data_IF_086416475472
#
_entry.id   IF_086416475472
#
_cell.length_a   1.000
_cell.length_b   1.000
_cell.length_c   1.000
_cell.angle_alpha   90.00
_cell.angle_beta   90.00
_cell.angle_gamma   90.00
#
_symmetry.space_group_name_H-M   'P 1'
#
loop_
_entity.id
_entity.type
_entity.pdbx_description
1 polymer ?
#
# COMPACT_ATOMS: atom_id res chain seq x y z
N UNK A 1 -16.79 2.62 -8.64
CA UNK A 1 -17.33 2.76 -7.20
C UNK A 1 -18.26 3.38 -6.86
N UNK A 2 -19.01 4.74 -7.44
CA UNK A 2 -20.07 5.17 -6.59
C UNK A 2 -21.14 4.54 -6.70
N UNK A 3 -21.71 3.38 -7.59
CA UNK A 3 -23.16 3.04 -7.64
C UNK A 3 -23.34 1.69 -6.38
N UNK A 4 -21.84 1.43 -5.86
CA UNK A 4 -21.42 0.59 -5.01
C UNK A 4 -22.15 1.03 -3.52
N UNK A 5 -21.32 2.32 -3.42
CA UNK A 5 -21.38 2.99 -2.28
C UNK A 5 -22.83 3.87 -2.14
N UNK A 6 -23.68 4.39 -2.84
CA UNK A 6 -25.07 4.72 -2.59
C UNK A 6 -26.21 3.38 -2.92
N UNK A 7 -25.74 2.49 -3.09
CA UNK A 7 -26.81 1.16 -3.33
C UNK A 7 -26.37 0.31 -2.24
N UNK A 8 -25.76 -0.94 -2.23
CA UNK A 8 -25.67 -1.73 -1.03
C UNK A 8 -25.01 -1.41 0.36
N UNK A 9 -23.71 -0.15 0.09
CA UNK A 9 -22.78 0.42 1.44
C UNK A 9 -24.10 1.37 1.92
N UNK A 10 -24.83 2.04 1.30
CA UNK A 10 -25.78 3.10 1.92
C UNK A 10 -27.50 1.82 2.51
N UNK A 11 -27.60 1.27 2.18
CA UNK A 11 -28.71 0.23 1.87
C UNK A 11 -28.73 -0.43 3.40
N UNK A 12 -27.15 -1.28 3.11
CA UNK A 12 -26.85 -1.61 4.75
C UNK A 12 -26.86 -1.21 6.10
N UNK A 13 -26.43 0.23 6.10
CA UNK A 13 -26.31 1.15 6.89
C UNK A 13 -27.32 1.87 7.42
N UNK A 14 -28.71 1.81 6.68
CA UNK A 14 -29.81 2.88 6.89
C UNK A 14 -30.47 2.81 8.39
N UNK A 15 -30.03 1.82 8.76
CA UNK A 15 -29.97 1.89 10.46
C UNK A 15 -29.39 2.07 11.61
N UNK A 16 -27.99 2.03 11.04
CA UNK A 16 -27.00 2.01 12.44
C UNK A 16 -26.28 3.21 12.19
N UNK A 17 -26.79 3.84 13.61
CA UNK A 17 -26.24 5.43 13.66
C UNK A 17 -24.63 5.01 13.93
N UNK A 18 -23.72 4.99 12.89
CA UNK A 18 -22.65 5.43 13.17
C UNK A 18 -21.76 3.98 13.14
N UNK A 19 -20.10 4.18 13.31
CA UNK A 19 -19.55 3.21 13.66
C UNK A 19 -19.36 1.75 12.43
N UNK A 20 -19.53 2.16 10.99
CA UNK A 20 -19.18 1.71 10.05
C UNK A 20 -18.09 0.92 9.77
N UNK A 21 -16.79 0.38 10.41
CA UNK A 21 -16.09 0.20 10.22
C UNK A 21 -15.58 -0.79 11.75
N UNK A 22 -14.82 -1.51 11.44
CA UNK A 22 -14.09 -1.93 12.94
C UNK A 22 -11.96 -2.34 12.25
N UNK A 23 -11.67 -2.12 13.43
CA UNK A 23 -10.50 -2.25 13.42
C UNK A 23 -9.92 -3.40 14.68
N UNK A 24 -9.64 -4.60 13.69
CA UNK A 24 -8.98 -5.56 14.61
C UNK A 24 -7.88 -6.21 15.05
N UNK A 25 -6.62 -5.67 15.65
CA UNK A 25 -5.33 -6.11 15.50
C UNK A 25 -5.25 -7.16 15.44
N UNK A 26 -3.85 -7.51 14.80
CA UNK A 26 -3.71 -8.59 14.49
C UNK A 26 -2.14 -9.02 14.74
N UNK A 27 -1.17 -10.33 14.35
CA UNK A 27 -0.22 -9.93 14.41
C UNK A 27 0.58 -9.60 13.51
N UNK A 28 1.86 -9.29 13.94
CA UNK A 28 3.09 -8.63 12.43
C UNK A 28 2.98 -9.95 11.42
N UNK A 29 2.17 -9.22 9.97
CA UNK A 29 2.07 -10.18 8.95
C UNK A 29 3.92 -9.92 7.98
N UNK A 30 4.52 -9.30 8.42
CA UNK A 30 5.74 -8.79 8.32
C UNK A 30 7.09 -8.99 8.78
N UNK A 31 8.54 -9.30 8.30
CA UNK A 31 9.43 -9.34 8.86
C UNK A 31 9.72 -8.09 10.16
N UNK A 32 9.46 -7.19 9.82
CA UNK A 32 9.74 -6.08 10.01
C UNK A 32 8.94 -5.92 11.66
N UNK A 33 8.40 -6.42 11.66
CA UNK A 33 7.42 -7.06 13.26
C UNK A 33 6.82 -5.42 13.17
N UNK A 34 5.93 -4.82 12.21
CA UNK A 34 4.90 -3.82 12.21
C UNK A 34 3.83 -4.60 12.80
N UNK A 35 3.54 -3.73 13.73
CA UNK A 35 1.84 -3.69 14.13
C UNK A 35 0.96 -3.63 13.04
N UNK A 36 -0.25 -4.87 13.09
CA UNK A 36 -0.53 -5.05 11.93
C UNK A 36 -2.19 -5.36 12.39
N UNK A 37 -3.02 -4.55 11.23
CA UNK A 37 -4.63 -4.62 11.89
C UNK A 37 -5.54 -4.64 10.61
N UNK A 38 -6.85 -5.29 10.49
CA UNK A 38 -6.99 -5.73 9.72
C UNK A 38 -8.54 -4.56 9.77
N UNK A 39 -8.78 -3.76 9.08
CA UNK A 39 -9.80 -2.72 8.76
C UNK A 39 -11.17 -3.40 7.80
N UNK A 40 -11.99 -3.55 8.42
CA UNK A 40 -13.60 -4.46 7.90
C UNK A 40 -14.42 -3.46 7.90
N UNK A 41 -15.58 -3.52 6.82
CA UNK A 41 -17.07 -3.02 7.13
C UNK A 41 -17.55 -4.18 7.64
N UNK A 42 -18.83 -3.42 9.00
CA UNK A 42 -19.40 -4.18 9.67
C UNK A 42 -20.41 -4.67 9.03
N UNK A 43 -21.07 -6.12 9.37
CA UNK A 43 -22.46 -6.09 9.39
C UNK A 43 -22.37 -6.61 7.68
N UNK A 44 -20.98 -6.61 7.09
CA UNK A 44 -20.33 -7.29 5.59
C UNK A 44 -20.44 -8.56 5.43
N UNK A 45 -20.61 -8.86 3.93
CA UNK A 45 -20.44 -10.45 3.48
C UNK A 45 -18.73 -11.36 4.49
N UNK A 46 -17.83 -10.38 5.13
CA UNK A 46 -16.46 -10.52 4.96
C UNK A 46 -16.35 -10.23 6.42
N UNK A 47 -17.39 -9.78 7.61
CA UNK A 47 -16.89 -9.66 8.64
C UNK A 47 -16.21 -10.45 9.47
N UNK A 48 -15.02 -10.31 9.97
CA UNK A 48 -14.43 -11.24 10.84
C UNK A 48 -15.35 -11.34 12.14
N UNK A 49 -15.93 -10.57 13.07
CA UNK A 49 -16.00 -10.85 14.14
C UNK A 49 -16.94 -11.56 13.80
N UNK A 50 -17.42 -11.40 13.13
CA UNK A 50 -19.10 -12.58 12.54
C UNK A 50 -18.53 -13.82 12.64
N UNK A 51 -17.67 -13.99 11.74
CA UNK A 51 -17.30 -15.22 11.61
C UNK A 51 -16.56 -15.63 13.29
N UNK A 52 -15.60 -15.30 13.58
CA UNK A 52 -15.03 -15.68 14.68
C UNK A 52 -15.83 -15.85 15.47
N UNK A 53 -17.02 -14.32 15.94
CA UNK A 53 -18.27 -15.52 16.77
C UNK A 53 -19.22 -16.77 16.65
N UNK A 54 -19.26 -16.77 15.19
CA UNK A 54 -19.99 -18.23 14.74
C UNK A 54 -18.63 -19.52 14.98
N UNK A 55 -17.54 -19.00 15.18
CA UNK A 55 -15.67 -20.22 15.36
C UNK A 55 -16.54 -20.69 16.67
N UNK A 56 -16.53 -19.63 17.66
CA UNK A 56 -16.38 -20.42 18.41
C UNK A 56 -17.31 -20.87 18.78
N UNK A 57 -18.90 -20.79 18.29
CA UNK A 57 -19.71 -21.17 19.09
C UNK A 57 -19.53 -22.70 18.52
N UNK A 58 -19.58 -22.72 16.95
CA UNK A 58 -19.03 -23.97 16.56
C UNK A 58 -18.45 -24.79 17.17
N UNK A 59 -17.36 -24.32 17.88
CA UNK A 59 -16.66 -25.57 18.70
C UNK A 59 -17.31 -25.18 20.11
N UNK A 60 -18.33 -24.83 20.45
CA UNK A 60 -18.46 -25.38 21.86
C UNK A 60 -19.79 -26.48 21.73
N UNK A 61 -20.18 -27.26 23.00
CA UNK A 61 -20.88 -27.83 23.26
C UNK A 61 -22.35 -27.33 23.00
N UNK A 62 -24.01 -28.12 22.07
CA UNK A 62 -24.86 -27.18 22.02
C UNK A 62 -25.58 -27.51 23.20
N UNK A 63 -25.57 -27.87 24.52
CA UNK A 63 -25.80 -27.88 25.36
C UNK A 63 -25.44 -26.93 26.56
N UNK A 64 -24.02 -25.86 26.56
CA UNK A 64 -23.46 -25.03 27.21
C UNK A 64 -24.29 -23.90 27.06
N UNK A 65 -24.71 -22.65 28.13
CA UNK A 65 -25.33 -21.45 27.62
C UNK A 65 -23.93 -20.88 27.55
N UNK A 66 -24.41 -19.25 27.10
CA UNK A 66 -23.41 -18.78 26.92
C UNK A 66 -22.55 -17.91 27.56
N UNK A 67 -21.69 -17.80 27.88
CA UNK A 67 -20.93 -16.69 29.00
C UNK A 67 -21.50 -15.27 28.42
N UNK A 68 -21.17 -14.61 29.27
CA UNK A 68 -21.57 -13.27 29.32
C UNK A 68 -20.96 -12.73 28.21
N UNK A 69 -19.61 -12.74 28.25
CA UNK A 69 -18.46 -12.41 26.87
C UNK A 69 -19.23 -12.23 25.25
N UNK A 70 -19.56 -13.96 25.49
CA UNK A 70 -20.03 -14.41 24.28
C UNK A 70 -21.45 -14.09 23.91
N UNK A 71 -22.56 -13.86 24.77
CA UNK A 71 -23.72 -13.12 24.37
C UNK A 71 -23.85 -11.87 24.23
N UNK A 72 -22.72 -10.79 24.78
CA UNK A 72 -22.13 -9.82 24.23
C UNK A 72 -21.88 -9.57 22.75
N UNK A 73 -20.62 -10.63 22.14
CA UNK A 73 -20.44 -10.65 20.98
C UNK A 73 -21.43 -10.99 19.66
N UNK A 74 -22.15 -12.22 20.45
CA UNK A 74 -23.62 -12.28 19.19
C UNK A 74 -24.51 -11.45 18.80
N UNK A 75 -24.80 -10.63 20.47
CA UNK A 75 -25.92 -9.40 20.57
C UNK A 75 -25.16 -8.11 19.28
N UNK A 76 -23.89 -7.94 19.54
CA UNK A 76 -23.30 -7.22 18.75
C UNK A 76 -22.58 -7.42 17.51
N UNK A 77 -22.93 -8.81 16.89
CA UNK A 77 -23.08 -9.36 15.99
C UNK A 77 -24.01 -9.47 14.81
N UNK A 78 -25.32 -9.50 15.72
CA UNK A 78 -26.61 -9.61 15.37
C UNK A 78 -27.04 -8.39 15.07
N UNK A 79 -27.40 -7.67 15.66
CA UNK A 79 -28.03 -6.22 16.47
C UNK A 79 -28.63 -5.28 15.22
N UNK A 80 -28.11 -5.01 14.23
CA UNK A 80 -28.30 -4.49 12.92
C UNK A 80 -28.03 -4.83 11.70
N UNK A 81 -27.86 -6.38 11.54
CA UNK A 81 -28.34 -7.04 10.53
C UNK A 81 -29.71 -7.75 10.10
N UNK A 82 -30.03 -7.45 8.90
CA UNK A 82 -31.70 -7.93 8.70
C UNK A 82 -32.23 -9.28 9.66
N UNK A 83 -31.19 -10.24 8.86
CA UNK A 83 -31.43 -11.79 8.74
C UNK A 83 -30.20 -12.00 9.94
N UNK A 84 -29.69 -11.41 10.80
CA UNK A 84 -28.56 -11.88 11.56
C UNK A 84 -28.42 -13.03 12.30
N UNK A 85 -29.65 -13.73 12.93
CA UNK A 85 -29.74 -14.64 13.52
C UNK A 85 -29.45 -15.90 12.71
N UNK A 86 -30.57 -16.02 11.45
CA UNK A 86 -30.45 -16.89 10.39
C UNK A 86 -29.30 -17.25 9.75
N UNK A 87 -28.26 -15.93 9.58
CA UNK A 87 -27.47 -16.48 8.68
C UNK A 87 -26.34 -16.51 9.78
N UNK A 88 -26.45 -16.34 11.08
CA UNK A 88 -25.66 -16.92 12.14
C UNK A 88 -25.26 -18.27 12.66
N UNK A 89 -26.67 -18.95 12.23
CA UNK A 89 -26.91 -20.09 12.31
C UNK A 89 -26.70 -20.99 11.37
N UNK A 90 -26.77 -20.44 9.92
CA UNK A 90 -25.44 -20.97 8.97
C UNK A 90 -24.36 -21.00 8.93
N UNK A 91 -23.91 -19.97 9.03
CA UNK A 91 -22.21 -20.04 9.25
C UNK A 91 -21.59 -21.36 10.50
N UNK A 92 -22.55 -20.83 11.56
CA UNK A 92 -21.98 -22.00 12.46
C UNK A 92 -22.16 -23.79 11.96
N UNK A 93 -23.28 -23.78 11.06
CA UNK A 93 -23.29 -25.13 10.51
C UNK A 93 -22.00 -25.43 9.55
N UNK A 94 -22.41 -24.54 8.82
CA UNK A 94 -20.91 -24.50 7.99
C UNK A 94 -19.03 -24.77 8.43
N UNK A 95 -19.62 -23.49 9.43
CA UNK A 95 -17.92 -23.96 9.81
C UNK A 95 -17.85 -25.18 10.99
N UNK A 96 -19.14 -25.93 11.36
CA UNK A 96 -18.93 -27.30 11.91
C UNK A 96 -18.17 -27.92 10.63
N UNK A 97 -19.14 -28.23 9.55
CA UNK A 97 -18.76 -29.14 8.33
C UNK A 97 -17.66 -28.56 7.92
N UNK A 98 -17.05 -27.59 7.77
CA UNK A 98 -15.38 -27.27 7.47
C UNK A 98 -14.27 -27.85 8.82
N UNK A 99 -14.74 -28.02 10.07
CA UNK A 99 -14.10 -28.50 10.94
C UNK A 99 -14.23 -30.35 10.56
N UNK A 100 -15.24 -30.59 10.67
CA UNK A 100 -15.09 -32.19 10.45
C UNK A 100 -13.79 -32.60 9.36
N UNK A 101 -14.20 -31.38 8.33
CA UNK A 101 -13.11 -31.39 6.48
C UNK A 101 -11.62 -31.29 6.99
N UNK A 102 -10.90 -31.42 8.24
CA UNK A 102 -10.14 -30.99 8.92
C UNK A 102 -9.23 -29.36 8.16
N UNK A 103 -10.19 -28.75 8.11
CA UNK A 103 -9.70 -27.21 7.77
C UNK A 103 -9.03 -26.33 8.60
N UNK A 104 -9.36 -26.25 10.07
CA UNK A 104 -8.30 -26.23 11.00
C UNK A 104 -7.14 -26.23 11.35
N UNK A 105 -6.83 -27.96 10.20
CA UNK A 105 -5.00 -28.07 10.32
C UNK A 105 -4.80 -27.72 9.70
N UNK A 106 -4.75 -26.80 9.20
CA UNK A 106 -4.00 -26.18 7.44
C UNK A 106 -2.53 -25.23 8.41
N UNK A 107 -1.37 -26.06 7.38
CA UNK A 107 -0.40 -24.52 7.75
C UNK A 107 -0.54 -23.11 7.72
N UNK A 108 -0.75 -22.52 8.21
CA UNK A 108 -0.39 -21.21 8.41
C UNK A 108 0.99 -20.36 7.46
N UNK A 109 0.49 -19.74 6.66
CA UNK A 109 1.26 -19.13 5.80
C UNK A 109 2.69 -17.91 6.57
N UNK A 110 3.47 -18.43 5.80
CA UNK A 110 4.90 -17.69 6.37
C UNK A 110 5.00 -16.23 6.57
N UNK A 111 5.37 -15.20 7.37
CA UNK A 111 5.31 -14.05 7.16
C UNK A 111 6.19 -13.49 6.05
N UNK A 112 5.51 -12.10 5.33
CA UNK A 112 5.79 -11.51 3.86
C UNK A 112 7.45 -11.21 4.61
N UNK A 113 7.94 -11.22 3.06
CA UNK A 113 9.27 -10.79 3.65
C UNK A 113 9.14 -8.96 3.01
N UNK A 114 9.31 -8.14 3.47
CA UNK A 114 9.27 -6.87 3.19
C UNK A 114 10.57 -6.24 2.59
N UNK A 115 11.92 -6.22 3.05
CA UNK A 115 13.00 -6.02 2.23
C UNK A 115 13.27 -6.82 1.13
N UNK A 116 13.27 -5.92 -0.20
CA UNK A 116 13.82 -6.75 -1.51
C UNK A 116 15.36 -7.83 -1.34
N UNK A 117 14.77 -8.85 -2.06
CA UNK A 117 16.37 -9.70 -1.77
C UNK A 117 17.43 -8.96 -2.54
N UNK A 118 18.42 -9.94 -1.86
CA UNK A 118 19.94 -9.07 -2.35
C UNK A 118 19.59 -9.00 -3.92
N UNK A 119 19.35 -9.77 -4.77
CA UNK A 119 19.35 -9.60 -6.23
C UNK A 119 18.26 -8.59 -6.50
N UNK A 120 17.70 -8.57 -6.30
CA UNK A 120 16.62 -6.94 -6.27
C UNK A 120 17.04 -6.05 -5.71
N UNK A 121 17.68 -5.50 -4.59
CA UNK A 121 18.66 -4.78 -4.03
C UNK A 121 20.38 -4.32 -5.00
N UNK A 122 20.55 -5.25 -5.64
CA UNK A 122 21.57 -4.80 -6.55
C UNK A 122 21.04 -4.44 -7.68
N UNK A 123 20.29 -4.52 -8.12
CA UNK A 123 19.16 -4.04 -9.62
C UNK A 123 19.00 -2.78 -9.56
N UNK A 124 17.88 -2.46 -8.16
CA UNK A 124 17.35 -1.62 -7.80
C UNK A 124 18.09 -0.22 -7.38
N UNK A 125 20.04 -0.96 -7.32
CA UNK A 125 21.05 0.61 -7.03
C UNK A 125 20.45 0.85 -5.43
N UNK A 126 20.32 -0.29 -4.67
CA UNK A 126 20.14 0.56 -3.00
C UNK A 126 21.65 0.37 -2.64
N UNK A 127 22.21 0.97 -1.78
CA UNK A 127 23.16 1.68 -0.92
C UNK A 127 23.54 0.60 -0.54
N UNK A 128 24.43 -0.47 -0.51
CA UNK A 128 25.06 -1.11 0.51
C UNK A 128 25.13 -1.02 2.09
N UNK A 129 24.65 -1.64 2.78
CA UNK A 129 24.90 -1.37 4.13
C UNK A 129 26.55 -1.38 4.66
N UNK A 130 26.60 -0.13 5.47
CA UNK A 130 28.42 -0.39 5.43
C UNK A 130 27.78 -0.32 7.07
N UNK A 131 28.85 -1.01 7.62
CA UNK A 131 29.30 -1.07 8.91
C UNK A 131 29.22 0.67 9.91
N UNK A 132 28.72 0.42 11.11
CA UNK A 132 29.04 1.66 11.56
C UNK A 132 30.53 2.27 11.67
N UNK A 133 30.86 3.41 11.07
CA UNK A 133 31.82 4.08 10.93
C UNK A 133 32.46 4.09 9.36
N UNK A 134 31.51 3.19 8.18
CA UNK A 134 32.24 3.47 7.25
C UNK A 134 31.13 3.91 6.03
N UNK A 135 31.90 4.59 5.37
CA UNK A 135 30.98 5.89 4.29
C UNK A 135 30.25 4.68 3.31
N UNK A 136 29.15 5.11 2.77
CA UNK A 136 28.95 4.19 1.61
C UNK A 136 29.19 4.76 0.17
N UNK A 137 29.42 3.70 -0.61
CA UNK A 137 30.20 3.89 -2.07
C UNK A 137 30.21 5.18 -2.17
N UNK A 138 31.65 5.51 -2.53
CA UNK A 138 32.36 7.03 -3.00
C UNK A 138 31.81 6.67 -4.54
N UNK A 139 30.94 7.96 -4.00
CA UNK A 139 30.22 8.56 -6.00
C UNK A 139 31.59 8.35 -6.75
N UNK A 140 31.42 8.01 -8.43
CA UNK A 140 32.31 7.57 -9.01
C UNK A 140 33.12 8.69 -9.31
N UNK A 141 33.85 8.81 -9.21
CA UNK A 141 34.83 10.38 -9.87
C UNK A 141 34.75 10.57 -10.76
N UNK A 142 34.06 10.01 -11.96
CA UNK A 142 34.06 10.73 -13.22
C UNK A 142 32.51 11.35 -13.53
N UNK A 143 31.62 11.11 -12.58
CA UNK A 143 30.66 12.13 -12.21
C UNK A 143 30.96 13.58 -11.81
N UNK A 144 31.99 13.62 -10.71
CA UNK A 144 32.89 15.08 -10.60
C UNK A 144 33.01 15.67 -11.13
N UNK A 145 33.81 14.95 -12.13
CA UNK A 145 34.42 15.46 -13.43
C UNK A 145 33.73 16.16 -14.39
N UNK A 146 32.53 15.60 -15.03
CA UNK A 146 31.39 16.33 -15.33
C UNK A 146 30.42 17.42 -15.01
N UNK A 147 30.64 17.93 -13.74
CA UNK A 147 30.42 18.75 -13.31
C UNK A 147 31.51 19.53 -12.47
N UNK A 148 32.19 20.42 -13.49
CA UNK A 148 32.29 22.12 -13.00
C UNK A 148 33.43 22.48 -14.58
N UNK A 149 32.85 22.40 -15.64
CA UNK A 149 33.86 23.92 -16.23
C UNK A 149 32.47 24.71 -16.92
N UNK A 150 32.24 25.64 -15.48
CA UNK A 150 31.59 26.75 -15.69
C UNK A 150 32.55 27.48 -17.20
N UNK A 151 31.68 27.65 -18.29
CA UNK A 151 32.21 28.78 -19.30
C UNK A 151 32.24 29.75 -18.77
N UNK A 152 33.27 30.63 -18.79
CA UNK A 152 33.58 31.83 -18.38
C UNK A 152 32.71 32.89 -19.43
N UNK A 153 32.25 33.84 -19.25
CA UNK A 153 31.48 34.49 -20.05
C UNK A 153 32.68 35.34 -21.01
N UNK A 154 32.23 35.04 -22.38
CA UNK A 154 33.53 35.40 -23.22
C UNK A 154 32.70 36.97 -23.23
N UNK A 155 33.48 37.88 -22.68
CA UNK A 155 33.13 39.49 -22.76
C UNK A 155 33.29 39.71 -24.50
N UNK A 156 32.32 39.90 -25.04
CA UNK A 156 32.78 40.65 -26.72
C UNK A 156 33.73 41.63 -26.34
N UNK A 157 35.02 41.75 -27.26
CA UNK A 157 35.71 42.40 -27.61
C UNK A 157 35.58 42.75 -29.17
N UNK A 158 34.62 43.72 -29.58
CA UNK A 158 34.58 44.29 -31.10
C UNK A 158 35.97 44.79 -30.75
N UNK A 159 36.91 43.77 -32.11
CA UNK A 159 38.21 44.19 -32.91
C UNK A 159 37.93 45.16 -33.98
N UNK A 160 38.34 45.81 -34.15
CA UNK A 160 38.19 47.13 -35.14
C UNK A 160 38.72 46.76 -36.97
N UNK A 161 38.80 45.49 -36.70
CA UNK A 161 38.94 44.66 -38.00
C UNK A 161 37.48 44.01 -38.74
N UNK A 162 36.29 44.06 -38.35
CA UNK A 162 35.45 44.12 -38.54
C UNK A 162 34.33 45.41 -39.60
N UNK A 163 35.23 46.33 -39.27
CA UNK A 163 34.93 47.97 -40.10
C UNK A 163 35.17 47.52 -41.15
N UNK A 164 36.90 47.57 -41.55
CA UNK A 164 36.95 47.65 -43.05
C UNK A 164 36.64 46.14 -43.86
N UNK A 165 35.67 45.39 -43.62
CA UNK A 165 35.34 44.51 -44.50
C UNK A 165 33.38 44.91 -45.11
N UNK A 166 33.16 45.50 -44.25
CA UNK A 166 31.94 46.63 -44.17
C UNK A 166 32.20 48.15 -45.42
N UNK A 167 33.02 48.29 -45.48
CA UNK A 167 33.16 49.68 -46.34
C UNK A 167 33.76 48.80 -47.60
N UNK A 168 34.48 47.52 -48.19
CA UNK A 168 34.40 46.87 -49.38
C UNK A 168 33.44 46.58 -50.32
N UNK A 169 32.06 46.91 -49.21
CA UNK A 169 30.90 45.97 -50.00
C UNK A 169 29.98 47.35 -50.54
N UNK A 170 30.48 48.40 -50.28
CA UNK A 170 30.26 49.51 -51.33
C UNK A 170 30.72 50.85 -52.08
N UNK A 171 31.01 50.45 -53.37
CA UNK A 171 31.97 51.18 -54.02
C UNK A 171 32.14 50.28 -55.10
N UNK A 172 31.52 50.81 -56.05
CA UNK A 172 31.35 51.54 -57.97
C UNK A 172 32.00 50.11 -58.41
N UNK A 173 30.32 49.73 -59.68
CA UNK A 173 30.18 49.33 -60.81
C UNK A 173 31.34 50.22 -62.09
N UNK A 174 31.85 49.86 -62.88
CA UNK A 174 31.42 50.51 -64.08
C UNK A 174 31.28 49.15 -65.58
N UNK A 175 30.07 48.91 -66.04
CA UNK A 175 30.27 48.70 -67.06
C UNK A 175 30.48 49.60 -67.91
N UNK A 176 30.52 49.59 -69.60
CA UNK A 176 30.46 48.71 -70.43
C UNK A 176 31.55 48.87 -71.66
N UNK A 177 32.03 47.99 -72.38
CA UNK A 177 31.76 47.77 -74.08
C UNK A 177 31.98 46.28 -74.55
#
# INVERSE_FOLDING_TARGET
MVPKLFGPIRERYASRPGGYTRVLRIEPMKEDQAESALLEFVDGPKDMRFALTAKILANREPRQEPSNAEARNINKAIRFREDGVNELRDMIKRMRIEKQDGLDDRALAAPRTVYPTEWLRREMQYKEEVGFYEHPNKTPTWIKEQKVEAKKPTKARITENEITRAEVAKGVAPAPV
#
